data_IF_801186884258
#
_entry.id   IF_801186884258
#
_cell.length_a   1.000
_cell.length_b   1.000
_cell.length_c   1.000
_cell.angle_alpha   90.00
_cell.angle_beta   90.00
_cell.angle_gamma   90.00
#
_symmetry.space_group_name_H-M   'P 1'
#
loop_
_entity.id
_entity.type
_entity.pdbx_description
1 polymer ?
#
# COMPACT_ATOMS: atom_id res chain seq x y z
N UNK A 1 -40.73 -12.34 4.74
CA UNK A 1 -39.40 -11.85 4.19
C UNK A 1 -38.66 -10.28 4.72
N UNK A 2 -38.21 -10.37 5.36
CA UNK A 2 -37.65 -8.67 5.85
C UNK A 2 -36.53 -8.98 5.18
N UNK A 3 -36.44 -7.20 4.09
CA UNK A 3 -35.58 -6.93 3.60
C UNK A 3 -34.94 -5.94 4.50
N UNK A 4 -34.03 -6.23 4.48
CA UNK A 4 -33.13 -4.85 6.16
C UNK A 4 -32.65 -3.81 4.83
N UNK A 5 -33.33 -2.87 4.63
CA UNK A 5 -32.87 -1.80 3.36
C UNK A 5 -31.44 -1.40 4.25
N UNK A 6 -30.30 -1.86 3.68
CA UNK A 6 -29.10 -1.11 3.77
C UNK A 6 -29.59 0.41 3.79
N UNK A 7 -29.24 1.16 5.09
CA UNK A 7 -29.07 2.85 4.93
C UNK A 7 -28.60 3.25 3.75
N UNK A 8 -28.69 4.34 3.14
CA UNK A 8 -27.61 4.89 2.32
C UNK A 8 -26.41 5.93 3.09
N UNK A 9 -26.25 5.49 3.77
CA UNK A 9 -24.87 6.08 4.83
C UNK A 9 -23.95 5.80 4.22
N UNK A 10 -23.77 5.24 3.47
CA UNK A 10 -22.18 4.85 2.72
C UNK A 10 -21.74 6.22 1.61
N UNK A 11 -22.85 7.32 1.58
CA UNK A 11 -22.39 8.10 0.66
C UNK A 11 -21.64 9.44 1.62
N UNK A 12 -21.50 9.36 2.58
CA UNK A 12 -21.48 10.55 3.58
C UNK A 12 -20.96 9.95 4.42
N UNK A 13 -19.38 10.11 4.66
CA UNK A 13 -18.54 10.15 5.47
C UNK A 13 -19.02 10.98 6.79
N UNK A 14 -19.27 10.15 7.75
CA UNK A 14 -19.63 10.59 9.09
C UNK A 14 -18.18 11.08 9.45
N UNK A 15 -18.04 12.09 9.87
CA UNK A 15 -16.51 12.76 10.34
C UNK A 15 -16.32 11.65 11.88
N UNK A 16 -15.92 10.48 11.58
CA UNK A 16 -15.20 9.63 12.34
C UNK A 16 -14.12 10.98 13.04
N UNK A 17 -14.13 11.41 13.77
CA UNK A 17 -13.45 12.28 14.34
C UNK A 17 -11.48 10.94 14.70
N UNK A 18 -10.92 11.55 13.56
CA UNK A 18 -9.45 10.65 14.32
C UNK A 18 -9.33 10.67 15.87
N UNK A 19 -9.98 9.16 16.32
CA UNK A 19 -9.40 9.63 17.72
C UNK A 19 -7.63 9.67 18.26
N UNK A 20 -7.59 10.29 19.42
CA UNK A 20 -6.41 10.54 19.84
C UNK A 20 -5.40 9.27 19.76
N UNK A 21 -6.16 7.67 20.46
CA UNK A 21 -5.55 6.81 20.45
C UNK A 21 -5.46 5.63 19.27
N UNK A 22 -5.89 6.43 18.11
CA UNK A 22 -5.51 6.46 16.83
C UNK A 22 -4.42 6.58 16.37
N UNK A 23 -3.58 7.83 17.25
CA UNK A 23 -2.27 8.91 16.43
C UNK A 23 -1.27 8.08 17.45
N UNK A 24 -1.75 7.67 18.92
CA UNK A 24 -0.57 7.30 19.94
C UNK A 24 0.27 6.31 19.04
N UNK A 25 1.57 6.55 19.28
CA UNK A 25 3.10 5.86 19.18
C UNK A 25 3.68 5.36 20.21
N UNK A 26 4.74 4.23 19.87
CA UNK A 26 5.76 4.39 20.35
C UNK A 26 6.72 3.87 19.85
N UNK A 27 8.21 4.44 19.88
CA UNK A 27 9.37 4.51 18.85
C UNK A 27 10.17 3.54 19.13
N UNK A 28 11.00 2.72 18.72
CA UNK A 28 12.26 2.54 18.62
C UNK A 28 12.89 2.85 17.80
N UNK A 29 14.85 2.35 18.34
CA UNK A 29 15.57 3.18 17.87
C UNK A 29 15.45 4.43 17.43
N UNK A 30 16.38 5.19 16.49
CA UNK A 30 16.43 6.23 15.85
C UNK A 30 15.20 6.76 14.71
N UNK A 31 13.98 6.51 14.64
CA UNK A 31 13.07 6.09 13.46
C UNK A 31 12.87 7.51 13.33
N UNK A 32 12.80 8.90 13.46
CA UNK A 32 12.73 10.23 13.19
C UNK A 32 14.08 10.81 12.78
N UNK A 33 14.82 10.35 13.11
CA UNK A 33 16.93 10.46 12.86
C UNK A 33 16.55 9.61 11.33
N UNK A 34 16.76 8.73 11.16
CA UNK A 34 16.20 7.96 9.90
C UNK A 34 16.30 8.69 8.69
N UNK A 35 14.28 9.08 9.14
CA UNK A 35 14.06 9.67 8.22
C UNK A 35 14.54 11.04 7.68
N UNK A 36 14.72 11.90 8.47
CA UNK A 36 15.62 13.37 8.56
C UNK A 36 16.66 13.27 7.71
N UNK A 37 17.86 12.04 7.81
CA UNK A 37 18.76 11.57 6.83
C UNK A 37 18.45 11.18 5.92
N UNK A 38 17.40 10.73 5.57
CA UNK A 38 16.76 9.91 3.92
C UNK A 38 16.68 11.59 3.57
N UNK A 39 16.13 12.36 4.28
CA UNK A 39 14.98 13.39 3.70
C UNK A 39 13.82 13.03 2.91
N UNK A 40 13.02 12.52 3.71
CA UNK A 40 11.82 11.89 3.57
C UNK A 40 10.86 11.61 4.34
N UNK A 41 9.56 11.37 3.62
CA UNK A 41 8.35 11.17 4.80
C UNK A 41 7.70 9.95 4.31
N UNK A 42 7.30 9.60 5.09
CA UNK A 42 6.79 8.04 5.00
C UNK A 42 5.28 8.05 4.49
N UNK A 43 4.28 7.90 3.66
CA UNK A 43 2.95 7.77 3.51
C UNK A 43 2.42 6.00 4.19
N UNK A 44 1.98 6.18 4.96
CA UNK A 44 1.40 4.64 5.43
C UNK A 44 -0.02 5.03 5.29
N UNK A 45 -0.87 3.46 4.88
CA UNK A 45 -1.96 3.69 4.73
C UNK A 45 -2.53 2.37 5.53
N UNK A 46 -3.46 3.49 6.41
CA UNK A 46 -3.99 2.51 7.61
C UNK A 46 -5.31 2.08 7.13
N UNK A 47 -5.74 0.83 6.26
CA UNK A 47 -7.16 0.71 5.50
C UNK A 47 -8.52 0.75 6.87
N UNK A 48 -8.71 0.25 8.06
CA UNK A 48 -9.61 -0.38 8.58
C UNK A 48 -9.46 1.50 9.62
N UNK A 49 -8.84 2.60 9.81
CA UNK A 49 -8.63 3.22 10.32
C UNK A 49 -9.05 4.34 9.21
N UNK A 50 -9.42 4.14 8.20
CA UNK A 50 -9.92 5.06 7.16
C UNK A 50 -8.87 6.29 7.20
N UNK A 51 -7.67 6.49 7.09
CA UNK A 51 -6.88 7.24 6.83
C UNK A 51 -5.41 6.97 6.11
N UNK A 52 -5.00 7.94 5.53
CA UNK A 52 -3.35 7.79 5.03
C UNK A 52 -2.73 8.41 6.16
N UNK A 53 -1.82 8.70 6.80
CA UNK A 53 -0.70 8.58 7.90
C UNK A 53 0.73 9.09 7.25
N UNK A 54 0.62 10.50 7.25
CA UNK A 54 2.11 10.64 7.04
C UNK A 54 3.47 11.11 7.85
N UNK A 55 4.30 10.50 8.18
CA UNK A 55 5.45 10.52 9.15
C UNK A 55 6.82 11.09 8.61
N UNK A 56 7.00 11.39 9.12
CA UNK A 56 8.38 12.89 8.92
C UNK A 56 8.86 13.44 10.33
N UNK A 57 9.32 14.49 9.85
CA UNK A 57 10.70 15.05 11.10
C UNK A 57 11.95 15.93 10.42
N UNK A 58 11.72 17.25 10.74
CA UNK A 58 12.93 18.00 10.77
C UNK A 58 13.40 17.92 11.44
N UNK A 59 14.99 17.76 11.19
CA UNK A 59 16.27 17.56 12.17
C UNK A 59 16.21 16.43 13.17
N UNK A 60 15.37 15.61 13.19
CA UNK A 60 15.03 14.25 14.22
C UNK A 60 13.55 14.66 14.98
N UNK A 61 13.03 15.67 14.78
CA UNK A 61 11.47 15.96 15.71
C UNK A 61 10.55 14.88 15.04
N UNK A 62 9.47 14.60 15.96
CA UNK A 62 8.62 13.87 15.99
C UNK A 62 7.89 14.80 14.69
N UNK A 63 7.25 14.14 13.59
CA UNK A 63 6.03 14.84 13.06
C UNK A 63 5.24 13.94 12.23
N UNK A 64 3.81 13.80 12.20
CA UNK A 64 2.45 13.66 11.60
C UNK A 64 1.53 13.75 11.05
N UNK A 65 0.76 13.58 10.17
CA UNK A 65 0.07 14.31 9.88
C UNK A 65 -1.07 13.00 9.04
N UNK A 66 -2.36 13.72 9.27
CA UNK A 66 -3.48 12.26 8.74
C UNK A 66 -4.36 12.70 7.38
N UNK A 67 -4.32 12.01 6.37
CA UNK A 67 -5.44 12.33 5.31
C UNK A 67 -6.51 11.20 5.11
N UNK A 68 -7.78 11.77 5.65
CA UNK A 68 -8.82 11.09 5.78
C UNK A 68 -8.93 10.74 4.25
N UNK A 69 -8.59 9.34 4.07
CA UNK A 69 -9.42 8.30 2.71
C UNK A 69 -10.06 6.97 3.23
N UNK A 70 -11.84 6.65 2.63
CA UNK A 70 -12.02 5.48 2.78
C UNK A 70 -11.20 4.25 2.74
N UNK A 71 -10.74 3.25 3.26
CA UNK A 71 -10.46 2.30 3.04
C UNK A 71 -9.22 2.43 2.29
N UNK A 72 -8.10 3.14 2.61
CA UNK A 72 -7.04 3.43 1.72
C UNK A 72 -6.44 2.07 1.33
N UNK A 73 -5.91 2.16 0.47
CA UNK A 73 -5.21 0.61 0.15
C UNK A 73 -3.90 0.96 -0.73
N UNK A 74 -3.41 0.57 -1.79
CA UNK A 74 -2.08 0.83 -2.22
C UNK A 74 -1.78 2.30 -2.66
N UNK A 75 -1.06 2.97 -2.64
CA UNK A 75 -0.66 4.06 -2.90
C UNK A 75 0.93 4.08 -3.95
N UNK A 76 0.35 5.71 -4.59
CA UNK A 76 1.71 5.80 -5.46
C UNK A 76 2.31 7.33 -5.26
N UNK A 77 3.40 7.40 -4.97
CA UNK A 77 4.32 9.23 -5.60
C UNK A 77 4.67 8.90 -6.25
N UNK A 78 4.58 10.13 -7.46
CA UNK A 78 4.41 10.46 -8.16
C UNK A 78 5.71 11.94 -8.38
N UNK A 79 6.83 11.69 -8.68
CA UNK A 79 7.60 12.35 -8.62
C UNK A 79 7.97 13.60 -9.38
N UNK A 80 7.20 13.11 -10.70
CA UNK A 80 7.44 14.20 -11.71
C UNK A 80 6.20 15.32 -11.39
N UNK A 81 5.23 15.06 -11.25
CA UNK A 81 3.96 15.74 -11.08
C UNK A 81 3.51 15.84 -9.74
N UNK A 82 4.33 15.37 -9.03
CA UNK A 82 4.92 15.61 -7.11
C UNK A 82 3.21 15.42 -6.64
N UNK A 83 2.59 13.94 -7.16
CA UNK A 83 1.33 13.75 -6.76
C UNK A 83 1.25 12.50 -5.86
N UNK A 84 0.76 12.65 -5.17
CA UNK A 84 0.19 11.16 -4.09
C UNK A 84 -0.99 10.72 -4.70
N UNK A 85 -0.98 9.35 -4.76
CA UNK A 85 -1.97 8.50 -5.51
C UNK A 85 -2.56 7.44 -4.59
N UNK A 86 -4.02 7.58 -4.53
CA UNK A 86 -4.48 6.65 -3.44
C UNK A 86 -5.38 5.86 -3.50
N UNK A 87 -5.49 4.53 -3.80
CA UNK A 87 -6.66 3.75 -4.33
C UNK A 87 -7.45 3.29 -3.11
N UNK A 88 -8.59 3.23 -3.09
CA UNK A 88 -9.51 2.85 -2.26
C UNK A 88 -9.71 0.99 -2.01
N UNK A 89 -10.04 0.34 -1.40
CA UNK A 89 -9.72 -1.36 -1.71
C UNK A 89 -11.48 -1.85 -1.73
N UNK A 90 -12.42 -1.15 -0.93
CA UNK A 90 -13.87 -1.47 -1.21
C UNK A 90 -14.48 -0.95 -1.86
N UNK A 91 -16.16 -0.77 -1.54
CA UNK A 91 -16.86 -0.13 -2.56
C UNK A 91 -16.85 0.98 -1.71
N UNK A 92 -17.03 2.26 -2.50
CA UNK A 92 -16.87 2.57 -3.76
C UNK A 92 -15.15 2.16 -4.09
N UNK A 93 -15.00 1.45 -5.56
CA UNK A 93 -13.57 1.70 -5.89
C UNK A 93 -13.33 2.79 -6.62
N UNK A 94 -11.79 3.66 -5.30
CA UNK A 94 -12.47 4.78 -6.12
C UNK A 94 -10.72 4.97 -5.70
N UNK A 95 -9.99 6.18 -6.95
CA UNK A 95 -8.66 6.73 -6.63
C UNK A 95 -8.50 8.15 -6.96
N UNK A 96 -8.00 8.45 -5.65
CA UNK A 96 -7.63 10.23 -4.96
C UNK A 96 -6.33 10.75 -5.54
N UNK A 97 -6.32 11.72 -6.33
CA UNK A 97 -5.14 12.44 -6.17
C UNK A 97 -4.71 13.79 -5.74
N UNK A 98 -3.82 13.66 -5.25
CA UNK A 98 -3.34 15.16 -4.08
C UNK A 98 -2.00 15.15 -4.77
N UNK A 99 -2.14 16.67 -5.03
CA UNK A 99 -1.61 17.58 -5.59
C UNK A 99 -0.38 18.36 -4.36
N UNK A 100 1.01 17.61 -4.26
CA UNK A 100 1.56 18.63 -3.53
C UNK A 100 1.71 20.60 -4.10
N UNK A 101 1.52 21.24 -3.59
CA UNK A 101 1.78 23.18 -3.58
C UNK A 101 3.05 23.03 -2.91
N UNK A 102 3.84 24.04 -3.43
CA UNK A 102 4.92 24.04 -2.76
C UNK A 102 4.69 26.10 -2.42
N UNK A 103 5.55 26.37 -1.56
CA UNK A 103 5.61 28.21 -1.64
C UNK A 103 5.33 28.82 -2.63
N UNK A 104 6.30 28.36 -3.64
CA UNK A 104 5.92 29.53 -5.14
C UNK A 104 5.45 29.24 -6.20
N UNK A 105 4.67 28.19 -5.79
CA UNK A 105 3.20 27.65 -6.44
C UNK A 105 1.84 28.57 -6.27
N UNK A 106 2.09 28.88 -4.98
CA UNK A 106 1.27 29.73 -4.26
C UNK A 106 0.96 31.14 -4.60
N UNK A 107 2.06 31.41 -4.65
CA UNK A 107 2.37 32.96 -5.19
C UNK A 107 1.46 33.03 -7.03
N UNK A 108 1.70 32.00 -7.16
CA UNK A 108 1.54 32.18 -8.99
C UNK A 108 -0.47 32.04 -8.69
N UNK A 109 -0.93 31.68 -7.75
CA UNK A 109 -2.34 31.55 -7.58
C UNK A 109 -3.12 32.89 -7.37
N UNK A 110 -3.88 33.70 -7.74
CA UNK A 110 -4.58 34.95 -7.24
C UNK A 110 -5.45 33.94 -6.25
N UNK A 111 -5.34 33.87 -5.03
CA UNK A 111 -6.08 33.24 -4.07
C UNK A 111 -6.37 34.19 -2.94
N UNK A 112 -7.56 34.58 -2.36
CA UNK A 112 -7.95 35.34 -1.69
C UNK A 112 -7.21 35.19 -0.19
N UNK A 113 -7.21 36.26 0.35
CA UNK A 113 -6.25 36.77 1.56
C UNK A 113 -6.38 35.65 2.66
N UNK A 114 -7.96 35.10 2.89
CA UNK A 114 -8.22 34.31 3.87
C UNK A 114 -7.76 32.75 3.29
N UNK A 115 -7.57 32.72 1.74
CA UNK A 115 -7.15 31.58 1.49
C UNK A 115 -6.15 31.24 1.19
N UNK A 116 -4.81 32.16 1.73
CA UNK A 116 -3.47 31.81 1.74
C UNK A 116 -3.54 31.14 2.75
N UNK A 117 -2.57 29.89 1.92
CA UNK A 117 -1.75 29.06 3.15
C UNK A 117 -0.64 29.67 3.42
N UNK A 118 -0.24 29.21 4.98
CA UNK A 118 1.07 29.46 5.55
C UNK A 118 2.46 29.19 4.42
N UNK A 119 3.25 29.47 4.58
CA UNK A 119 4.62 29.49 4.04
C UNK A 119 4.74 27.67 4.00
N UNK A 120 4.82 26.72 3.32
CA UNK A 120 5.25 25.65 2.97
C UNK A 120 5.28 24.59 1.88
N UNK A 121 4.90 23.21 2.09
CA UNK A 121 4.26 22.13 1.53
C UNK A 121 3.00 21.55 2.12
N UNK A 122 2.06 21.87 0.45
CA UNK A 122 0.79 21.26 0.85
C UNK A 122 0.01 20.52 -0.03
N UNK A 123 -0.35 18.92 0.60
CA UNK A 123 -1.31 18.67 -0.29
C UNK A 123 -2.75 19.09 -0.42
N UNK A 124 -2.91 19.22 -1.60
CA UNK A 124 -4.31 19.83 -1.81
C UNK A 124 -5.39 18.23 -2.22
N UNK A 125 -6.52 18.14 -2.67
CA UNK A 125 -7.13 17.36 -3.27
C UNK A 125 -7.07 17.86 -4.91
N UNK A 126 -6.98 17.43 -5.76
CA UNK A 126 -6.93 17.62 -7.46
C UNK A 126 -8.26 17.12 -7.47
N UNK A 127 -8.53 15.75 -7.50
CA UNK A 127 -9.87 14.69 -8.17
C UNK A 127 -9.50 13.48 -7.47
N UNK A 128 -10.74 13.00 -8.14
CA UNK A 128 -10.92 11.59 -7.81
C UNK A 128 -11.49 10.83 -9.18
N UNK A 129 -11.46 9.27 -8.48
CA UNK A 129 -12.02 8.98 -10.26
C UNK A 129 -13.14 7.52 -9.46
N UNK A 130 -13.86 7.45 -9.45
CA UNK A 130 -14.84 6.54 -9.13
C UNK A 130 -14.72 5.24 -10.27
N UNK A 131 -13.85 3.87 -9.94
CA UNK A 131 -14.52 3.12 -11.12
C UNK A 131 -15.42 2.11 -11.00
N UNK A 132 -16.23 1.67 -11.80
CA UNK A 132 -17.53 0.47 -11.58
C UNK A 132 -17.22 -1.01 -11.37
N UNK A 133 -17.08 -1.47 -10.62
CA UNK A 133 -17.59 -2.62 -10.32
C UNK A 133 -16.68 -2.95 -8.87
N UNK A 134 -17.00 -4.49 -8.74
CA UNK A 134 -16.43 -5.17 -7.28
C UNK A 134 -14.77 -4.99 -7.78
N UNK A 135 -13.89 -4.46 -7.58
CA UNK A 135 -12.25 -4.55 -8.20
C UNK A 135 -11.71 -4.94 -6.91
N UNK A 136 -12.07 -4.31 -6.14
CA UNK A 136 -10.92 -4.96 -4.88
C UNK A 136 -9.57 -4.30 -5.02
N UNK A 137 -9.41 -3.07 -5.33
CA UNK A 137 -8.45 -2.45 -5.87
C UNK A 137 -6.96 -2.94 -4.69
N UNK A 138 -6.05 -3.49 -4.82
CA UNK A 138 -5.13 -3.68 -3.91
C UNK A 138 -3.43 -2.85 -4.16
N UNK A 139 -3.35 -2.65 -5.46
CA UNK A 139 -2.08 -2.00 -5.42
C UNK A 139 -2.34 -1.38 -6.82
N UNK A 140 -1.23 0.07 -6.63
CA UNK A 140 -1.11 0.80 -7.94
C UNK A 140 -0.21 0.96 -8.44
N UNK A 141 0.27 1.57 -9.53
CA UNK A 141 1.37 1.75 -9.92
C UNK A 141 1.56 2.63 -11.11
N UNK A 142 2.35 3.49 -11.46
CA UNK A 142 2.39 4.08 -12.75
C UNK A 142 3.65 2.90 -13.51
N UNK A 143 3.15 2.67 -14.64
CA UNK A 143 3.90 1.77 -15.76
C UNK A 143 4.06 2.41 -16.78
N UNK A 144 5.07 3.25 -17.16
CA UNK A 144 5.78 4.06 -17.89
C UNK A 144 4.96 5.15 -17.65
N UNK A 145 3.71 6.28 -18.35
CA UNK A 145 3.31 7.14 -18.31
C UNK A 145 1.17 6.86 -17.83
N UNK A 146 1.29 5.94 -17.36
CA UNK A 146 -0.18 5.35 -17.18
C UNK A 146 -0.41 4.83 -15.67
N UNK A 147 -1.11 4.88 -15.16
CA UNK A 147 -1.83 4.60 -13.62
C UNK A 147 -2.43 2.79 -14.25
N UNK A 148 -1.35 1.98 -13.59
CA UNK A 148 -2.64 0.40 -13.21
C UNK A 148 -2.74 0.35 -11.87
N UNK A 149 -3.83 -0.39 -12.21
CA UNK A 149 -3.87 -1.05 -10.64
C UNK A 149 -4.47 -2.59 -10.77
N UNK A 150 -4.14 -3.30 -9.58
CA UNK A 150 -4.67 -4.65 -9.21
C UNK A 150 -6.02 -4.93 -9.34
N UNK A 151 -6.48 -5.46 -10.04
CA UNK A 151 -8.22 -5.54 -9.62
C UNK A 151 -8.49 -7.10 -9.52
N UNK A 152 -8.12 -6.89 -7.69
CA UNK A 152 -7.67 -8.79 -7.02
C UNK A 152 -9.35 -9.06 -7.43
N UNK A 153 -10.27 -8.29 -6.92
CA UNK A 153 -11.65 -8.84 -7.56
C UNK A 153 -11.60 -9.96 -8.70
N UNK A 154 -10.61 -9.46 -9.56
CA UNK A 154 -11.15 -10.02 -11.03
C UNK A 154 -10.15 -10.66 -11.51
N UNK A 155 -8.85 -10.61 -10.93
CA UNK A 155 -7.74 -11.67 -11.00
C UNK A 155 -6.93 -10.98 -12.40
N UNK A 156 -7.04 -9.56 -12.26
CA UNK A 156 -6.27 -9.11 -13.52
C UNK A 156 -5.49 -7.87 -13.25
N UNK A 157 -4.30 -7.03 -14.00
CA UNK A 157 -4.14 -5.68 -14.29
C UNK A 157 -5.13 -4.73 -14.88
N UNK A 158 -5.60 -3.80 -14.39
CA UNK A 158 -6.63 -2.97 -15.41
C UNK A 158 -5.79 -1.49 -15.18
N UNK A 159 -5.65 -1.19 -16.40
CA UNK A 159 -5.44 0.65 -16.86
C UNK A 159 -6.24 1.19 -16.71
N UNK A 160 -5.80 2.11 -15.81
CA UNK A 160 -6.81 3.14 -15.32
C UNK A 160 -6.79 4.38 -16.15
N UNK A 161 -8.21 4.80 -16.62
CA UNK A 161 -8.66 5.99 -18.05
C UNK A 161 -9.06 6.78 -17.26
N UNK A 162 -8.02 8.56 -17.74
CA UNK A 162 -7.90 9.62 -16.81
C UNK A 162 -9.46 9.95 -16.60
N UNK A 163 -10.41 9.62 -17.67
CA UNK A 163 -12.18 9.90 -17.63
C UNK A 163 -12.84 9.11 -16.39
N UNK A 164 -12.30 8.35 -16.42
CA UNK A 164 -13.31 6.65 -15.41
C UNK A 164 -13.53 5.68 -16.41
N UNK A 165 -12.91 4.75 -15.82
CA UNK A 165 -12.98 3.26 -16.28
C UNK A 165 -11.78 2.83 -16.05
N UNK A 166 -11.88 1.55 -17.10
CA UNK A 166 -10.67 0.83 -16.79
C UNK A 166 -10.45 -0.36 -18.20
N UNK A 167 -9.19 -0.73 -18.58
CA UNK A 167 -9.06 -1.36 -19.55
C UNK A 167 -8.26 -2.57 -18.71
N UNK A 168 -8.58 -3.50 -18.93
CA UNK A 168 -8.29 -5.38 -18.73
C UNK A 168 -6.54 -5.35 -20.07
N UNK A 169 -5.84 -5.35 -18.97
CA UNK A 169 -4.27 -5.19 -20.21
C UNK A 169 -3.29 -6.37 -19.54
N UNK A 170 -3.80 -7.13 -18.35
CA UNK A 170 -2.62 -8.36 -18.46
C UNK A 170 -3.80 -9.05 -17.18
N UNK A 171 -3.52 -10.47 -17.44
CA UNK A 171 -3.94 -11.37 -16.21
C UNK A 171 -3.17 -12.93 -16.15
N UNK A 172 -2.73 -13.80 -15.40
CA UNK A 172 -2.08 -15.01 -15.64
C UNK A 172 -2.93 -15.63 -17.11
N UNK A 173 -1.76 -16.07 -17.34
CA UNK A 173 -2.32 -17.57 -18.65
C UNK A 173 -3.20 -18.45 -18.46
N UNK A 174 -3.37 -19.05 -17.51
CA UNK A 174 -4.19 -19.49 -16.58
C UNK A 174 -5.95 -19.14 -16.92
N UNK A 175 -6.03 -18.04 -17.37
CA UNK A 175 -7.45 -17.78 -17.20
C UNK A 175 -7.11 -17.33 -18.83
N UNK A 176 -6.80 -18.04 -19.59
CA UNK A 176 -6.93 -17.71 -21.10
C UNK A 176 -8.22 -18.34 -21.62
N UNK A 177 -8.13 -19.96 -21.23
CA UNK A 177 -9.31 -20.95 -21.40
C UNK A 177 -10.08 -20.64 -20.71
N UNK A 178 -10.28 -19.96 -19.63
CA UNK A 178 -11.70 -19.28 -18.41
C UNK A 178 -12.24 -18.36 -17.95
N UNK A 179 -13.10 -17.89 -19.06
CA UNK A 179 -13.55 -16.92 -19.17
C UNK A 179 -14.03 -16.38 -17.52
N UNK A 180 -14.81 -17.60 -17.25
CA UNK A 180 -15.58 -17.36 -15.53
C UNK A 180 -14.32 -16.51 -14.83
N UNK A 181 -13.20 -17.18 -15.08
CA UNK A 181 -11.72 -17.07 -14.14
C UNK A 181 -11.72 -15.39 -13.62
N UNK A 182 -12.39 -14.27 -14.77
CA UNK A 182 -12.81 -13.02 -14.49
C UNK A 182 -14.46 -12.76 -13.61
N UNK A 183 -15.16 -13.79 -13.20
CA UNK A 183 -16.32 -13.36 -12.65
C UNK A 183 -15.93 -13.16 -10.73
N UNK A 184 -15.01 -13.35 -10.58
CA UNK A 184 -14.36 -13.70 -9.18
C UNK A 184 -12.86 -14.11 -8.72
N UNK A 185 -12.61 -13.50 -7.82
CA UNK A 185 -11.38 -13.68 -7.12
C UNK A 185 -11.05 -14.85 -6.78
N UNK A 186 -10.15 -15.52 -7.69
CA UNK A 186 -9.63 -16.85 -7.68
C UNK A 186 -7.94 -16.60 -6.85
N UNK A 187 -7.45 -15.72 -7.24
CA UNK A 187 -5.41 -15.80 -6.51
C UNK A 187 -5.49 -14.65 -5.67
N UNK A 188 -6.42 -13.75 -5.19
CA UNK A 188 -5.74 -12.69 -4.52
C UNK A 188 -4.34 -12.15 -4.96
N UNK A 189 -4.75 -11.48 -6.49
CA UNK A 189 -3.44 -10.77 -6.81
C UNK A 189 -4.07 -9.73 -6.24
N UNK A 190 -2.66 -9.22 -5.65
CA UNK A 190 -2.55 -8.06 -4.22
C UNK A 190 -1.29 -7.07 -4.59
N UNK A 191 -0.21 -7.32 -5.47
CA UNK A 191 0.64 -6.51 -5.35
C UNK A 191 1.61 -6.51 -7.24
N UNK A 192 2.14 -5.30 -7.65
CA UNK A 192 3.02 -5.07 -8.58
C UNK A 192 4.18 -4.93 -8.00
N UNK A 193 5.13 -5.64 -8.83
CA UNK A 193 6.46 -4.59 -8.74
C UNK A 193 6.64 -4.23 -10.40
N UNK A 194 6.40 -2.70 -10.26
CA UNK A 194 6.77 -2.14 -11.25
C UNK A 194 8.03 -2.04 -12.36
N UNK A 195 7.62 -2.01 -13.67
CA UNK A 195 9.22 -1.53 -14.70
C UNK A 195 8.47 -0.88 -15.43
N UNK A 196 9.41 -0.46 -16.14
CA UNK A 196 8.96 0.25 -17.37
C UNK A 196 8.19 0.03 -18.37
N UNK A 197 7.78 -1.25 -18.76
CA UNK A 197 6.61 -1.97 -18.93
C UNK A 197 6.12 -3.17 -18.50
N UNK A 198 4.72 -3.20 -18.66
CA UNK A 198 3.88 -4.73 -17.96
C UNK A 198 4.76 -5.98 -17.89
N UNK A 199 5.27 -6.13 -19.21
CA UNK A 199 6.24 -7.66 -19.40
C UNK A 199 7.29 -7.38 -18.80
N UNK A 200 7.79 -6.06 -18.08
CA UNK A 200 8.88 -6.40 -16.84
C UNK A 200 8.13 -6.49 -15.54
N UNK A 201 7.29 -6.47 -15.47
CA UNK A 201 6.49 -6.50 -14.29
C UNK A 201 6.73 -7.93 -12.95
N UNK A 202 6.50 -7.64 -12.01
CA UNK A 202 6.19 -9.53 -11.40
C UNK A 202 4.82 -8.50 -10.70
N UNK A 203 4.29 -9.74 -9.76
CA UNK A 203 2.84 -9.81 -9.33
C UNK A 203 2.84 -10.96 -8.37
N UNK A 204 2.32 -10.77 -6.98
CA UNK A 204 2.02 -11.52 -6.08
C UNK A 204 0.41 -11.84 -5.93
N UNK A 205 0.43 -12.99 -5.53
CA UNK A 205 -0.87 -13.84 -5.23
C UNK A 205 -0.71 -14.53 -4.05
N UNK A 206 -2.13 -15.13 -3.73
CA UNK A 206 -2.05 -16.07 -2.71
C UNK A 206 -2.26 -17.65 -3.31
N UNK A 207 -2.83 -17.57 -4.85
CA UNK A 207 -2.49 -18.86 -5.17
C UNK A 207 -2.45 -18.82 -6.85
N UNK A 208 -2.36 -19.91 -7.25
CA UNK A 208 -2.46 -20.03 -8.87
C UNK A 208 -3.80 -20.96 -9.02
N UNK A 209 -4.59 -21.18 -8.24
CA UNK A 209 -5.40 -21.93 -8.81
C UNK A 209 -6.79 -21.37 -8.52
N UNK A 210 -7.38 -21.96 -10.09
CA UNK A 210 -9.02 -21.18 -10.23
C UNK A 210 -10.12 -22.27 -9.34
N UNK A 211 -9.58 -23.73 -8.70
CA UNK A 211 -10.19 -24.61 -8.26
C UNK A 211 -9.95 -24.93 -6.82
N UNK A 212 -11.01 -25.22 -5.86
CA UNK A 212 -10.51 -25.16 -4.92
C UNK A 212 -11.48 -24.26 -3.90
N UNK A 213 -11.17 -24.51 -2.53
CA UNK A 213 -11.43 -23.27 -1.61
C UNK A 213 -10.78 -21.68 -1.91
N UNK A 214 -11.37 -20.79 -2.23
CA UNK A 214 -11.00 -19.38 -2.26
C UNK A 214 -10.03 -18.60 -1.00
N UNK A 215 -9.21 -17.49 -1.20
CA UNK A 215 -8.20 -17.26 -0.63
C UNK A 215 -9.06 -16.65 0.67
N UNK A 216 -10.46 -16.45 0.37
CA UNK A 216 -11.12 -15.58 1.89
C UNK A 216 -12.03 -16.84 2.38
N UNK A 217 -11.98 -18.09 1.88
CA UNK A 217 -12.90 -18.73 2.54
C UNK A 217 -12.25 -19.64 3.32
N UNK A 218 -13.02 -20.37 4.44
CA UNK A 218 -12.18 -21.37 5.14
C UNK A 218 -11.70 -22.56 4.66
N UNK A 219 -10.99 -22.94 5.11
CA UNK A 219 -10.26 -24.29 4.59
C UNK A 219 -9.41 -24.15 2.71
N UNK A 220 -9.30 -22.41 2.78
CA UNK A 220 -8.71 -21.85 1.78
C UNK A 220 -6.98 -23.17 2.45
N UNK A 221 -6.48 -22.98 3.45
CA UNK A 221 -5.17 -23.09 3.92
C UNK A 221 -3.60 -22.57 2.85
N UNK A 222 -3.30 -21.16 3.34
CA UNK A 222 -2.60 -21.09 2.63
C UNK A 222 -1.04 -21.00 2.39
N UNK A 223 -0.64 -22.18 3.50
CA UNK A 223 0.43 -22.33 3.71
C UNK A 223 1.29 -22.53 2.15
N UNK A 224 2.30 -22.21 1.80
CA UNK A 224 3.00 -22.10 0.75
C UNK A 224 2.23 -22.36 -0.66
N UNK A 225 1.30 -21.66 -0.72
CA UNK A 225 0.42 -21.64 -2.10
C UNK A 225 0.83 -20.34 -2.31
N UNK A 226 1.49 -19.27 -2.13
CA UNK A 226 1.69 -18.13 -2.38
C UNK A 226 2.82 -18.34 -3.79
N UNK A 227 1.94 -17.46 -4.67
CA UNK A 227 2.99 -17.28 -6.07
C UNK A 227 3.29 -15.93 -6.40
N UNK A 228 4.45 -16.14 -7.20
CA UNK A 228 4.81 -14.60 -8.23
C UNK A 228 4.56 -14.85 -9.69
N UNK A 229 3.84 -13.71 -10.41
CA UNK A 229 3.81 -14.53 -12.17
C UNK A 229 4.65 -13.42 -12.60
N UNK A 230 4.84 -14.18 -13.79
CA UNK A 230 5.79 -12.61 -14.61
C UNK A 230 5.03 -12.37 -15.51
N UNK A 231 5.20 -11.20 -15.50
CA UNK A 231 4.95 -9.88 -16.41
C UNK A 231 4.71 -10.28 -17.89
N UNK A 232 5.68 -11.25 -18.38
CA UNK A 232 5.99 -11.35 -19.88
C UNK A 232 5.19 -12.57 -20.02
N UNK A 233 5.61 -13.84 -19.02
CA UNK A 233 5.56 -14.72 -19.53
C UNK A 233 3.78 -14.95 -19.38
N UNK A 234 3.43 -14.20 -18.22
CA UNK A 234 2.20 -14.46 -17.48
C UNK A 234 2.03 -15.34 -16.58
N UNK A 235 3.19 -16.39 -16.51
CA UNK A 235 3.00 -17.82 -15.71
C UNK A 235 3.68 -17.41 -14.36
N UNK A 236 3.53 -18.66 -13.37
CA UNK A 236 4.47 -18.10 -12.25
C UNK A 236 5.65 -18.69 -12.35
N UNK A 237 6.37 -17.88 -12.28
CA UNK A 237 8.02 -17.67 -11.45
C UNK A 237 8.45 -17.94 -10.49
N UNK A 238 7.94 -17.77 -9.57
CA UNK A 238 8.22 -18.36 -8.14
C UNK A 238 6.81 -18.65 -7.48
N UNK A 239 7.25 -19.84 -7.06
CA UNK A 239 6.18 -20.81 -5.25
C UNK A 239 6.62 -20.78 -4.27
N UNK A 240 6.10 -21.28 -3.15
CA UNK A 240 6.42 -21.83 -2.17
C UNK A 240 6.22 -20.52 -1.15
N UNK A 241 5.16 -19.44 -1.71
CA UNK A 241 5.07 -18.26 -0.77
C UNK A 241 3.70 -18.06 0.32
N UNK A 242 3.69 -18.08 1.59
CA UNK A 242 2.81 -17.77 1.69
C UNK A 242 1.96 -16.44 1.93
N UNK A 243 0.96 -16.14 1.27
CA UNK A 243 0.03 -14.94 1.65
C UNK A 243 1.13 -13.77 0.73
N UNK A 244 1.84 -13.95 0.24
CA UNK A 244 3.05 -12.62 -0.48
C UNK A 244 2.37 -11.40 -0.58
N UNK A 245 2.76 -10.13 -0.17
CA UNK A 245 2.47 -8.90 -0.51
C UNK A 245 3.38 -8.08 -0.91
N UNK A 246 3.29 -7.02 -1.82
CA UNK A 246 4.36 -5.90 -1.51
C UNK A 246 5.76 -5.85 -2.71
N UNK A 247 5.01 -6.53 -3.82
CA UNK A 247 6.48 -6.90 -4.70
C UNK A 247 6.87 -5.20 -5.55
N UNK A 248 8.07 -5.01 -5.21
CA UNK A 248 8.80 -4.10 -5.32
C UNK A 248 9.63 -4.33 -6.12
N UNK A 249 10.03 -3.67 -6.88
CA UNK A 249 11.51 -3.99 -7.22
C UNK A 249 12.98 -2.56 -7.47
N UNK A 250 13.53 -2.54 -6.48
CA UNK A 250 14.66 -2.02 -6.08
C UNK A 250 15.74 -2.85 -6.28
N UNK A 251 16.39 -1.57 -6.89
CA UNK A 251 17.77 -1.24 -7.79
C UNK A 251 18.19 -3.31 -8.55
N UNK A 252 17.07 -3.30 -8.98
CA UNK A 252 16.76 -4.08 -9.99
C UNK A 252 16.26 -5.46 -9.92
N UNK A 253 16.24 -5.62 -8.19
CA UNK A 253 16.14 -7.13 -7.56
C UNK A 253 14.40 -7.12 -7.26
N UNK A 254 13.66 -8.11 -7.20
CA UNK A 254 12.42 -8.17 -7.07
C UNK A 254 12.21 -8.87 -5.32
N UNK A 255 12.20 -7.41 -4.61
CA UNK A 255 11.43 -7.67 -2.98
C UNK A 255 10.10 -8.16 -2.84
N UNK A 256 10.12 -8.54 -1.62
CA UNK A 256 8.51 -9.13 -1.52
C UNK A 256 8.46 -9.37 0.05
N UNK A 257 7.30 -8.92 0.81
CA UNK A 257 6.80 -9.23 2.02
C UNK A 257 6.52 -11.03 1.58
N UNK A 258 6.88 -11.78 2.69
CA UNK A 258 5.84 -13.19 2.41
C UNK A 258 5.31 -13.63 4.15
N UNK A 259 3.99 -12.60 3.79
CA UNK A 259 3.50 -11.82 4.79
C UNK A 259 2.60 -13.08 6.08
N UNK A 260 2.70 -14.27 5.53
CA UNK A 260 2.16 -15.24 6.38
C UNK A 260 2.99 -15.70 7.42
N UNK A 261 4.49 -15.47 7.48
CA UNK A 261 5.63 -15.98 8.16
C UNK A 261 6.03 -14.50 8.67
N UNK A 262 5.43 -13.27 8.28
CA UNK A 262 6.05 -12.06 8.65
C UNK A 262 7.44 -11.75 8.25
N UNK A 263 8.18 -12.41 7.09
CA UNK A 263 8.78 -12.23 6.63
C UNK A 263 8.74 -11.04 5.37
N UNK A 264 10.27 -10.52 5.16
CA UNK A 264 10.65 -9.63 4.64
C UNK A 264 11.78 -10.13 3.71
N UNK A 265 12.07 -10.03 2.17
CA UNK A 265 13.03 -10.55 1.49
C UNK A 265 13.35 -10.21 -0.15
N UNK A 266 14.14 -10.49 -0.69
CA UNK A 266 14.04 -10.40 -1.93
C UNK A 266 14.25 -12.17 -2.87
N UNK A 267 13.94 -11.72 -4.37
CA UNK A 267 14.17 -12.97 -5.43
C UNK A 267 15.34 -13.12 -5.82
N UNK A 268 16.61 -14.32 -5.68
CA UNK A 268 17.29 -14.56 -6.30
C UNK A 268 17.10 -15.92 -7.43
N UNK A 269 17.83 -15.40 -8.55
CA UNK A 269 17.80 -16.50 -9.59
C UNK A 269 19.09 -17.27 -8.91
N UNK A 270 18.89 -18.83 -8.99
CA UNK A 270 20.21 -19.98 -8.35
C UNK A 270 20.72 -20.07 -9.29
N UNK A 271 22.15 -20.14 -9.13
CA UNK A 271 23.31 -19.92 -10.38
C UNK A 271 23.21 -21.25 -11.37
N UNK A 272 23.22 -22.29 -10.85
CA UNK A 272 22.30 -23.52 -12.03
C UNK A 272 21.47 -24.11 -12.89
N UNK A 273 20.14 -23.63 -11.88
CA UNK A 273 19.13 -23.68 -12.33
C UNK A 273 18.23 -22.60 -12.94
N UNK A 274 18.45 -21.46 -12.85
CA UNK A 274 17.90 -20.26 -12.94
C UNK A 274 16.76 -20.51 -12.23
N UNK A 275 16.49 -21.19 -11.50
CA UNK A 275 15.29 -20.65 -10.80
C UNK A 275 15.13 -20.10 -9.86
N UNK A 276 13.95 -18.70 -10.12
CA UNK A 276 13.71 -18.05 -8.88
C UNK A 276 13.53 -18.37 -6.88
N UNK A 277 14.00 -17.90 -6.32
CA UNK A 277 14.33 -18.16 -5.00
C UNK A 277 13.73 -17.36 -4.12
N UNK A 278 13.26 -17.14 -2.91
CA UNK A 278 12.78 -16.05 -2.44
C UNK A 278 13.90 -16.10 -1.14
N UNK A 279 14.57 -15.05 -0.80
CA UNK A 279 15.49 -14.90 0.82
C UNK A 279 14.99 -14.06 1.73
N UNK A 280 14.26 -14.54 2.54
CA UNK A 280 14.40 -13.57 3.49
C UNK A 280 15.47 -12.97 4.10
N UNK A 281 15.31 -11.83 4.89
CA UNK A 281 16.50 -11.19 5.32
C UNK A 281 15.95 -10.82 7.05
N UNK A 282 14.67 -10.94 7.06
CA UNK A 282 14.27 -10.66 8.55
C UNK A 282 12.66 -11.41 8.39
N UNK A 283 12.53 -11.72 9.67
CA UNK A 283 11.00 -11.98 10.18
C UNK A 283 10.71 -11.30 11.54
N UNK A 284 9.62 -10.74 11.17
CA UNK A 284 8.95 -10.15 12.86
C UNK A 284 7.47 -10.36 13.11
N UNK A 285 7.09 -10.43 14.28
CA UNK A 285 5.66 -10.31 14.70
C UNK A 285 4.98 -9.47 14.12
N UNK A 286 4.47 -9.80 13.04
CA UNK A 286 3.30 -8.80 12.67
C UNK A 286 3.28 -9.59 11.43
N UNK A 287 2.08 -9.05 10.52
CA UNK A 287 1.60 -9.33 9.34
C UNK A 287 2.47 -8.23 8.19
N UNK A 288 3.73 -8.53 7.24
CA UNK A 288 4.07 -7.78 6.67
C UNK A 288 3.68 -7.33 5.72
N UNK A 289 3.27 -5.90 5.58
CA UNK A 289 2.39 -5.16 4.23
C UNK A 289 3.03 -4.32 4.02
N UNK A 290 3.06 -3.43 2.95
CA UNK A 290 4.18 -2.63 2.52
C UNK A 290 5.29 -2.60 2.52
N UNK A 291 5.86 -2.05 1.34
CA UNK A 291 7.57 -2.33 1.20
C UNK A 291 8.17 -0.42 0.36
N UNK A 292 8.53 -0.21 0.58
CA UNK A 292 9.42 0.78 0.23
C UNK A 292 10.45 1.43 0.50
N UNK A 293 11.18 1.74 -0.83
CA UNK A 293 12.65 1.59 -0.41
C UNK A 293 13.26 3.12 0.29
N UNK A 294 14.07 3.39 1.38
CA UNK A 294 14.06 4.33 1.88
C UNK A 294 15.50 4.91 2.40
N UNK A 295 15.94 5.83 0.92
CA UNK A 295 17.15 5.84 0.39
C UNK A 295 18.33 4.85 -0.10
N UNK A 296 19.65 4.67 -0.10
CA UNK A 296 20.40 3.56 -0.65
C UNK A 296 20.49 2.47 0.70
N UNK A 297 20.47 2.71 1.68
CA UNK A 297 20.45 1.65 2.69
C UNK A 297 19.25 0.46 3.15
N UNK A 298 17.71 1.58 3.16
CA UNK A 298 16.93 0.98 4.28
C UNK A 298 16.00 0.74 3.53
N UNK A 299 15.32 -0.13 3.90
CA UNK A 299 13.64 -0.51 3.49
C UNK A 299 12.62 -0.46 4.96
N UNK A 300 11.44 0.32 4.30
CA UNK A 300 10.42 0.98 5.19
C UNK A 300 9.47 -0.49 5.17
N UNK A 301 8.88 -1.05 5.95
CA UNK A 301 8.22 -2.22 6.06
C UNK A 301 7.18 -1.74 6.68
N UNK A 302 5.40 -1.92 6.50
CA UNK A 302 4.83 -2.01 7.12
C UNK A 302 4.39 -3.41 7.82
N UNK A 303 3.81 -3.36 8.73
CA UNK A 303 3.43 -3.96 10.25
C UNK A 303 1.34 -4.07 10.06
N UNK A 304 0.96 -5.36 9.77
CA UNK A 304 -0.31 -5.25 10.53
C UNK A 304 -0.38 -6.41 11.66
N UNK A 305 -1.73 -6.16 12.65
CA UNK A 305 -2.03 -7.23 13.47
C UNK A 305 -3.25 -8.23 12.79
N UNK A 306 -2.44 -9.29 13.28
CA UNK A 306 -3.38 -10.54 13.07
C UNK A 306 -4.59 -10.62 14.13
N UNK A 307 -5.72 -9.97 13.32
CA UNK A 307 -7.33 -10.07 14.19
C UNK A 307 -7.34 -11.93 13.92
N UNK A 308 -8.59 -12.68 14.58
CA UNK A 308 -9.30 -13.79 14.79
C UNK A 308 -9.33 -13.77 13.21
N UNK A 309 -10.22 -13.10 12.36
CA UNK A 309 -10.54 -12.99 11.09
C UNK A 309 -9.41 -13.19 9.78
N UNK A 310 -8.01 -12.77 10.61
CA UNK A 310 -7.33 -13.22 9.26
C UNK A 310 -6.04 -14.54 9.97
N UNK A 311 -6.37 -14.85 11.59
CA UNK A 311 -5.23 -15.92 11.65
C UNK A 311 -5.28 -17.27 10.44
N UNK A 312 -6.26 -17.34 9.79
CA UNK A 312 -5.89 -18.51 9.25
C UNK A 312 -4.71 -18.16 7.83
N UNK A 313 -4.34 -16.65 7.74
CA UNK A 313 -3.58 -16.26 6.95
C UNK A 313 -1.91 -15.84 7.05
N UNK A 314 -1.84 -15.81 8.20
CA UNK A 314 -0.78 -15.89 8.91
C UNK A 314 0.04 -16.91 9.98
N UNK A 315 -0.19 -18.49 9.00
CA UNK A 315 0.24 -19.45 9.86
C UNK A 315 1.58 -19.66 10.81
N UNK A 316 1.99 -18.57 9.90
CA UNK A 316 3.93 -18.43 11.28
C UNK A 316 3.44 -17.40 12.20
N UNK A 317 2.60 -17.03 12.20
CA UNK A 317 2.37 -16.11 13.69
C UNK A 317 1.83 -16.22 15.06
N UNK A 318 1.93 -15.75 15.65
CA UNK A 318 1.51 -15.97 16.88
C UNK A 318 0.27 -14.52 17.30
N UNK A 319 -0.88 -14.58 17.11
CA UNK A 319 -1.92 -13.31 16.87
C UNK A 319 -1.40 -12.39 17.95
N UNK A 320 -1.54 -12.84 19.31
CA UNK A 320 -1.63 -11.99 20.30
C UNK A 320 -0.23 -11.40 20.24
N UNK A 321 0.69 -11.73 19.33
CA UNK A 321 2.48 -11.11 19.58
C UNK A 321 2.48 -9.63 18.02
N UNK A 322 1.97 -10.06 17.44
CA UNK A 322 1.16 -9.06 16.10
C UNK A 322 1.64 -7.92 16.64
N UNK A 323 2.00 -6.63 16.22
CA UNK A 323 2.18 -4.98 16.00
C UNK A 323 1.33 -4.46 14.90
N UNK A 324 0.90 -3.33 14.89
CA UNK A 324 0.52 -2.30 14.20
C UNK A 324 1.49 -1.79 13.71
N UNK A 325 2.37 -0.88 13.03
CA UNK A 325 3.37 -0.33 12.41
C UNK A 325 3.91 -0.24 11.82
N UNK A 326 5.40 0.48 11.48
CA UNK A 326 6.51 0.83 10.15
C UNK A 326 7.36 0.25 11.16
N UNK A 327 8.32 -0.64 9.94
CA UNK A 327 9.79 -0.93 10.67
C UNK A 327 10.89 -0.45 9.83
N UNK A 328 11.68 -0.18 10.08
CA UNK A 328 12.85 0.22 9.09
C UNK A 328 14.22 -1.14 9.25
N UNK A 329 14.56 -1.35 8.45
CA UNK A 329 15.61 -2.29 7.99
C UNK A 329 16.49 -1.61 7.25
N UNK A 330 18.09 -2.35 7.68
CA UNK A 330 19.05 -2.42 7.05
C UNK A 330 18.69 -3.21 5.69
N UNK A 331 18.59 -2.95 4.71
CA UNK A 331 18.23 -3.97 3.35
C UNK A 331 19.73 -5.19 3.19
N UNK A 332 20.58 -4.43 3.73
CA UNK A 332 22.00 -5.44 3.49
C UNK A 332 22.39 -6.32 4.47
N UNK A 333 21.75 -6.16 5.78
CA UNK A 333 22.08 -6.89 6.76
C UNK A 333 20.91 -7.64 7.40
N UNK A 334 19.60 -6.82 7.31
CA UNK A 334 18.57 -7.19 7.63
C UNK A 334 18.24 -7.12 8.99
N UNK A 335 18.90 -5.80 9.72
CA UNK A 335 18.67 -5.54 11.07
C UNK A 335 17.76 -4.91 11.27
N UNK A 336 16.54 -4.83 11.95
CA UNK A 336 15.57 -3.98 12.40
C UNK A 336 16.60 -2.67 13.40
N UNK A 337 16.55 -1.35 11.94
CA UNK A 337 17.14 -0.11 12.78
C UNK A 337 16.51 0.74 14.20
N UNK A 338 14.90 0.54 13.12
CA UNK A 338 13.87 1.55 14.04
C UNK A 338 12.84 1.48 13.79
N UNK A 339 11.67 1.40 14.27
CA UNK A 339 10.18 0.95 14.46
C UNK A 339 9.44 2.10 14.90
N UNK A 340 8.63 2.32 14.64
CA UNK A 340 7.47 2.91 15.00
C UNK A 340 5.84 2.31 15.07
N UNK A 341 5.66 2.06 16.12
CA UNK A 341 4.06 1.09 17.10
C UNK A 341 3.04 1.69 17.25
N UNK A 342 1.92 1.94 16.37
CA UNK A 342 0.21 2.48 17.11
C UNK A 342 0.10 1.48 18.26
N UNK A 343 -0.04 2.01 19.11
CA UNK A 343 -0.95 1.56 20.29
C UNK A 343 -2.09 1.01 20.46
N UNK A 344 -3.07 1.43 19.01
CA UNK A 344 -4.38 1.67 18.64
C UNK A 344 -4.06 1.15 17.15
N UNK A 345 -5.15 0.49 16.36
CA UNK A 345 -4.60 -0.02 15.08
C UNK A 345 -4.59 -1.56 14.53
N UNK A 346 -4.91 -1.67 13.19
CA UNK A 346 -4.92 -3.25 12.67
C UNK A 346 -4.27 -3.01 11.86
N UNK A 347 -4.71 -2.78 10.37
CA UNK A 347 -4.13 -3.12 9.18
C UNK A 347 -3.30 -2.18 8.64
N UNK A 348 -1.98 -1.89 8.06
CA UNK A 348 -1.38 -1.03 7.12
C UNK A 348 -1.61 -2.01 5.60
N UNK A 349 -1.70 -1.09 4.47
CA UNK A 349 -2.23 -1.44 3.39
C UNK A 349 -0.41 -1.74 2.56
N UNK A 350 -0.27 -0.65 2.76
CA UNK A 350 0.77 0.01 2.18
C UNK A 350 1.98 1.28 2.61
N UNK A 351 2.94 0.90 2.03
CA UNK A 351 4.03 2.28 2.56
C UNK A 351 4.83 2.71 1.61
N UNK A 352 4.46 4.02 0.91
CA UNK A 352 5.42 4.71 0.19
C UNK A 352 6.22 5.59 1.08
N UNK A 353 7.54 5.69 0.12
CA UNK A 353 8.25 6.91 0.68
C UNK A 353 8.53 8.26 -0.40
N UNK A 354 8.26 9.18 0.36
CA UNK A 354 8.27 11.02 -0.33
C UNK A 354 9.33 11.80 -0.14
N UNK A 355 10.24 11.07 -1.22
CA UNK A 355 11.75 12.04 -1.40
C UNK A 355 11.41 13.30 -1.57
N UNK A 356 12.32 13.97 -0.31
CA UNK A 356 12.38 15.95 -0.49
C UNK A 356 11.37 17.04 0.03
N UNK A 357 10.68 15.73 0.68
CA UNK A 357 9.38 16.63 1.59
C UNK A 357 9.86 16.29 3.20
N UNK A 358 9.85 17.03 4.32
CA UNK A 358 10.15 17.12 5.22
C UNK A 358 8.35 17.29 6.13
N UNK A 359 8.11 18.12 5.90
CA UNK A 359 6.32 18.48 7.12
C UNK A 359 5.52 18.86 5.92
N UNK A 360 4.92 18.00 5.05
CA UNK A 360 3.78 18.93 3.99
C UNK A 360 2.35 18.63 5.05
N UNK A 361 2.00 20.04 4.71
CA UNK A 361 0.60 20.14 5.21
C UNK A 361 -0.78 19.54 4.59
N UNK A 362 -1.76 19.34 5.16
CA UNK A 362 -3.08 19.40 4.24
C UNK A 362 -3.69 20.44 4.32
N UNK A 363 -4.30 20.69 3.45
CA UNK A 363 -5.16 22.25 2.81
C UNK A 363 -6.81 21.88 3.29
N UNK A 364 -6.98 20.90 3.78
CA UNK A 364 -8.50 21.19 4.30
C UNK A 364 -8.62 20.97 5.41
N UNK A 365 -8.38 21.79 6.34
CA UNK A 365 -9.54 22.45 7.79
C UNK A 365 -10.67 22.54 7.67
N UNK A 366 -11.80 22.26 8.01
CA UNK A 366 -12.80 22.88 7.91
C UNK A 366 -13.32 24.53 8.41
N UNK A 367 -12.61 24.72 9.33
CA UNK A 367 -12.42 25.83 10.11
C UNK A 367 -10.84 26.47 9.20
N UNK A 368 -10.42 26.39 8.44
CA UNK A 368 -10.01 27.49 7.53
C UNK A 368 -8.43 27.88 8.27
N UNK A 369 -8.30 27.26 9.24
CA UNK A 369 -6.84 26.84 9.79
C UNK A 369 -5.83 25.80 9.46
N UNK A 370 -4.51 26.07 8.56
CA UNK A 370 -4.04 24.98 7.82
C UNK A 370 -4.31 24.23 8.85
N UNK A 371 -4.59 22.53 8.50
CA UNK A 371 -4.61 21.72 9.35
C UNK A 371 -2.81 21.20 10.42
N UNK A 372 -2.66 22.00 11.15
CA UNK A 372 -1.85 21.09 11.99
C UNK A 372 -3.04 20.32 12.86
N UNK A 373 -2.16 19.19 12.20
CA UNK A 373 -2.86 17.40 12.73
C UNK A 373 -2.63 17.90 14.26
N UNK A 374 -3.37 18.53 15.01
CA UNK A 374 -3.66 18.28 15.95
C UNK A 374 -5.08 18.27 16.09
N UNK A 375 -5.48 17.60 15.71
CA UNK A 375 -6.79 16.93 15.87
C UNK A 375 -6.45 16.00 17.44
#
# INVERSE_FOLDING_TARGET
MNVQRSTPDAFFFAEEEISAAQLEFEVSGDFWGVLARCGAVLAVSREYENFVVLLGGAAGEPWQAQLPIPHPSGMFWNSASQELIVASTRQLNQIFYFRLLNSADQEREILPDDMRLPPGDFFIPRTSVILPGSLYIHDIAMIGDELYATMTGHNFLGRIQRQGGWERVWWPSLLDTNARGFSQNHFQLNSVARAESVAGCFFTAFSDSTSGAKPWKSGFGPREKGVVFSGATRDVCLRGLTCPHSARLIDGRLWLCNSGFGETGFVEQEGTTGAFVFRSINAVSGFTRGLASLGDRYVAVGLSKVIPKYEPYAPGLVPEKTRCGVLILDRHTGVEVASLEWKSGYQIYDVQVLPGLRQPLLSHSVDGQPGNSAF
#
